data_IF_190832545566
#
_entry.id   IF_190832545566
#
_cell.length_a   1.000
_cell.length_b   1.000
_cell.length_c   1.000
_cell.angle_alpha   90.00
_cell.angle_beta   90.00
_cell.angle_gamma   90.00
#
_symmetry.space_group_name_H-M   'P 1'
#
loop_
_entity.id
_entity.type
_entity.pdbx_description
1 polymer ?
#
# COMPACT_ATOMS: atom_id res chain seq x y z
N UNK A 1 17.91 -93.76 82.85
CA UNK A 1 16.59 -92.70 83.49
C UNK A 1 18.10 -91.70 83.49
N UNK A 2 17.65 -90.81 82.49
CA UNK A 2 18.56 -89.57 82.76
C UNK A 2 17.64 -88.21 82.10
N UNK A 3 17.10 -87.37 82.60
CA UNK A 3 15.68 -86.65 82.57
C UNK A 3 16.58 -85.26 82.24
N UNK A 4 16.40 -84.59 81.09
CA UNK A 4 16.66 -83.54 80.06
C UNK A 4 16.36 -82.45 80.83
N UNK A 5 17.36 -81.72 80.40
CA UNK A 5 18.20 -80.01 81.14
C UNK A 5 16.55 -78.73 80.38
N UNK A 6 16.67 -78.20 81.23
CA UNK A 6 15.61 -76.96 80.71
C UNK A 6 16.67 -76.41 79.96
N UNK A 7 15.88 -75.52 78.33
CA UNK A 7 16.70 -74.38 77.20
C UNK A 7 16.48 -73.37 77.96
N UNK A 8 18.05 -72.85 77.57
CA UNK A 8 18.06 -71.69 77.86
C UNK A 8 16.78 -70.59 77.13
N UNK A 9 16.90 -69.30 77.93
CA UNK A 9 16.07 -67.85 77.31
C UNK A 9 16.95 -67.68 76.13
N UNK A 10 15.97 -67.41 74.89
CA UNK A 10 16.85 -66.70 73.61
C UNK A 10 16.35 -65.03 73.74
N UNK A 11 17.36 -64.72 73.94
CA UNK A 11 17.86 -62.86 73.99
C UNK A 11 17.07 -62.16 73.24
N UNK A 12 16.01 -61.97 72.96
CA UNK A 12 15.95 -60.76 71.81
C UNK A 12 16.68 -59.53 72.05
N UNK A 13 17.39 -59.15 71.36
CA UNK A 13 18.33 -57.69 71.12
C UNK A 13 16.92 -56.91 70.59
N UNK A 14 16.59 -56.00 70.91
CA UNK A 14 15.69 -54.78 70.17
C UNK A 14 16.36 -54.37 68.50
N UNK A 15 15.35 -54.50 67.70
CA UNK A 15 16.18 -53.99 66.25
C UNK A 15 16.61 -52.59 66.40
N UNK A 16 18.09 -52.79 65.90
CA UNK A 16 18.68 -51.21 65.99
C UNK A 16 18.04 -50.34 65.08
N UNK A 17 17.99 -49.07 65.88
CA UNK A 17 17.18 -48.03 64.84
C UNK A 17 18.14 -47.34 63.43
N UNK A 18 18.93 -48.26 62.79
CA UNK A 18 19.06 -47.89 61.82
C UNK A 18 17.87 -49.29 60.77
N UNK A 19 17.80 -50.06 61.22
CA UNK A 19 17.16 -50.97 61.06
C UNK A 19 15.23 -50.51 60.40
N UNK A 20 14.99 -49.78 61.35
CA UNK A 20 13.67 -48.90 61.05
C UNK A 20 13.81 -47.80 60.62
N UNK A 21 15.02 -47.41 60.46
CA UNK A 21 15.37 -46.03 58.99
C UNK A 21 15.36 -46.68 57.82
N UNK A 22 15.69 -48.22 57.44
CA UNK A 22 16.08 -48.45 56.04
C UNK A 22 15.37 -48.31 55.23
N UNK A 23 13.64 -48.67 56.02
CA UNK A 23 12.51 -49.01 55.07
C UNK A 23 11.79 -47.53 54.53
N UNK A 24 11.73 -46.29 55.24
CA UNK A 24 11.53 -44.64 54.83
C UNK A 24 12.49 -44.72 53.99
N UNK A 25 14.05 -44.95 54.44
CA UNK A 25 15.06 -44.06 53.34
C UNK A 25 14.92 -44.91 51.74
N UNK A 26 14.92 -46.30 52.04
CA UNK A 26 14.05 -46.98 50.39
C UNK A 26 13.22 -46.51 49.82
N UNK A 27 11.98 -45.84 50.38
CA UNK A 27 11.12 -45.47 49.72
C UNK A 27 11.09 -44.19 49.60
N UNK A 28 11.72 -43.28 50.48
CA UNK A 28 11.86 -41.58 49.85
C UNK A 28 12.84 -41.41 48.75
N UNK A 29 13.89 -42.25 48.39
CA UNK A 29 14.76 -42.17 47.54
C UNK A 29 13.58 -42.03 46.06
N UNK A 30 13.00 -43.48 45.78
CA UNK A 30 11.81 -43.14 44.48
C UNK A 30 10.75 -42.29 44.56
N UNK A 31 10.53 -41.78 45.60
CA UNK A 31 9.14 -40.34 45.67
C UNK A 31 10.33 -39.50 45.20
N UNK A 32 11.67 -39.16 45.81
CA UNK A 32 12.04 -38.18 45.61
C UNK A 32 12.33 -37.49 44.04
N UNK A 33 12.67 -38.90 43.53
CA UNK A 33 12.88 -39.04 41.94
C UNK A 33 11.77 -39.18 40.85
N UNK A 34 10.40 -39.57 41.38
CA UNK A 34 9.18 -38.94 41.08
C UNK A 34 8.78 -38.31 41.06
N UNK A 35 8.88 -36.81 42.30
CA UNK A 35 8.49 -35.87 42.41
C UNK A 35 9.32 -35.12 41.73
N UNK A 36 10.77 -35.11 41.54
CA UNK A 36 11.72 -34.42 40.42
C UNK A 36 11.20 -34.78 39.23
N UNK A 37 10.76 -36.19 38.74
CA UNK A 37 10.51 -36.39 36.97
C UNK A 37 9.17 -35.61 37.11
N UNK A 38 8.33 -35.48 38.10
CA UNK A 38 7.25 -34.85 37.93
C UNK A 38 7.44 -33.45 37.59
N UNK A 39 8.46 -32.74 38.17
CA UNK A 39 8.66 -31.35 38.62
C UNK A 39 8.93 -31.03 37.14
N UNK A 40 10.30 -31.57 36.55
CA UNK A 40 10.77 -31.72 35.52
C UNK A 40 9.45 -31.93 34.57
N UNK A 41 9.26 -32.35 34.58
CA UNK A 41 7.73 -32.85 33.30
C UNK A 41 6.57 -31.66 33.13
N UNK A 42 6.22 -30.95 34.33
CA UNK A 42 5.06 -30.49 34.98
C UNK A 42 6.07 -28.62 34.20
N UNK A 43 7.37 -28.84 34.27
CA UNK A 43 8.13 -27.34 33.99
C UNK A 43 9.05 -27.44 32.64
N UNK A 44 8.31 -28.45 31.77
CA UNK A 44 8.61 -28.59 30.30
C UNK A 44 7.32 -28.51 29.68
N UNK A 45 7.29 -28.05 28.59
CA UNK A 45 6.63 -28.05 27.67
C UNK A 45 6.24 -26.32 27.30
N UNK A 46 6.39 -24.94 28.19
CA UNK A 46 5.89 -23.50 28.18
C UNK A 46 6.58 -23.17 27.06
N UNK A 47 7.63 -23.23 26.75
CA UNK A 47 8.74 -23.02 25.66
C UNK A 47 8.21 -23.54 23.95
N UNK A 48 8.06 -22.90 22.91
CA UNK A 48 8.48 -23.73 21.92
C UNK A 48 9.84 -22.54 21.41
N UNK A 49 10.73 -23.87 20.97
CA UNK A 49 11.95 -23.10 20.06
C UNK A 49 12.25 -23.58 18.63
N UNK A 50 13.04 -22.69 18.15
CA UNK A 50 13.99 -22.89 16.95
C UNK A 50 14.78 -22.17 16.41
N UNK A 51 15.76 -23.00 15.68
CA UNK A 51 16.80 -22.47 15.01
C UNK A 51 17.24 -22.24 13.92
N UNK A 52 15.90 -22.17 13.31
CA UNK A 52 15.35 -21.84 11.89
C UNK A 52 14.28 -20.67 12.04
N UNK A 53 15.43 -19.42 11.89
CA UNK A 53 14.92 -18.12 11.92
C UNK A 53 15.41 -17.40 11.78
N UNK A 54 15.08 -16.50 10.59
CA UNK A 54 16.23 -14.98 10.07
C UNK A 54 15.42 -13.72 9.86
N UNK A 55 16.35 -13.18 10.14
CA UNK A 55 15.75 -11.27 10.24
C UNK A 55 15.29 -11.10 9.02
N UNK A 56 14.43 -10.60 8.49
CA UNK A 56 13.70 -10.12 7.13
C UNK A 56 13.47 -8.75 7.66
N UNK A 57 13.27 -7.71 6.26
CA UNK A 57 13.16 -6.27 6.24
C UNK A 57 13.19 -6.25 5.14
N UNK A 58 11.72 -5.10 4.66
CA UNK A 58 10.84 -4.51 3.93
C UNK A 58 12.23 -4.21 2.52
N UNK A 59 11.79 -4.76 1.93
CA UNK A 59 12.34 -4.48 0.60
C UNK A 59 11.67 -3.70 -0.45
N UNK A 60 12.20 -2.20 -1.18
CA UNK A 60 11.51 -1.79 -2.17
C UNK A 60 12.49 -1.74 -3.73
N UNK A 61 11.64 -2.28 -4.30
CA UNK A 61 12.60 -2.35 -5.35
C UNK A 61 12.25 -0.81 -6.12
N UNK A 62 13.15 -0.24 -6.45
CA UNK A 62 13.50 1.11 -7.15
C UNK A 62 13.45 1.27 -8.70
N UNK A 63 13.02 1.59 -9.49
CA UNK A 63 12.34 1.68 -10.71
C UNK A 63 11.96 2.84 -11.03
N UNK A 64 12.13 3.60 -12.66
CA UNK A 64 11.54 4.69 -12.78
C UNK A 64 10.56 5.00 -13.36
N UNK A 65 9.55 5.85 -13.42
CA UNK A 65 8.22 5.71 -13.65
C UNK A 65 7.98 6.59 -15.54
N UNK A 66 9.17 6.59 -16.13
CA UNK A 66 9.77 7.38 -17.06
C UNK A 66 10.86 7.03 -17.58
N UNK A 67 10.86 6.74 -19.13
CA UNK A 67 12.16 6.24 -19.73
C UNK A 67 12.89 7.03 -19.54
N UNK A 68 14.30 6.79 -19.76
CA UNK A 68 15.50 7.75 -20.15
C UNK A 68 16.83 7.42 -19.87
N UNK A 69 17.67 8.36 -19.96
CA UNK A 69 19.05 7.91 -20.19
C UNK A 69 19.60 8.34 -18.64
N UNK A 70 20.56 7.97 -18.11
CA UNK A 70 20.90 8.09 -16.55
C UNK A 70 22.25 9.28 -16.87
N UNK A 71 22.12 10.31 -15.84
CA UNK A 71 22.98 11.29 -16.33
C UNK A 71 23.35 11.50 -14.97
N UNK A 72 22.88 10.99 -13.92
CA UNK A 72 23.33 11.43 -12.29
C UNK A 72 23.10 10.26 -11.83
N UNK A 73 24.11 9.89 -11.07
CA UNK A 73 23.79 8.91 -9.96
C UNK A 73 24.74 9.00 -8.68
N UNK A 74 23.78 9.44 -7.77
CA UNK A 74 24.19 9.97 -6.46
C UNK A 74 24.42 9.26 -5.33
N UNK A 75 24.26 8.05 -5.58
CA UNK A 75 24.29 6.80 -4.03
C UNK A 75 24.66 5.72 -4.84
N UNK A 76 25.94 5.25 -3.87
CA UNK A 76 26.78 4.34 -3.85
C UNK A 76 25.89 2.70 -3.21
N UNK A 77 26.72 1.44 -3.16
CA UNK A 77 26.15 0.42 -2.74
C UNK A 77 26.42 0.21 -1.16
N UNK A 78 25.15 -0.18 -1.18
CA UNK A 78 25.49 -0.13 0.81
C UNK A 78 25.26 1.11 1.27
N UNK A 79 24.66 2.17 0.70
CA UNK A 79 24.64 3.97 1.35
C UNK A 79 23.62 3.80 2.00
N UNK A 80 23.42 4.25 3.40
CA UNK A 80 22.67 5.08 3.89
C UNK A 80 21.97 6.01 3.43
N UNK A 81 20.24 5.76 3.28
CA UNK A 81 19.87 6.84 2.43
C UNK A 81 18.49 7.19 3.45
N UNK A 82 17.86 8.22 3.21
CA UNK A 82 17.08 9.12 3.81
C UNK A 82 15.95 9.50 2.96
N UNK A 83 13.90 8.92 3.82
CA UNK A 83 13.21 9.28 2.42
C UNK A 83 13.38 10.94 1.98
N UNK A 84 13.32 10.81 0.70
CA UNK A 84 13.40 12.04 -0.20
C UNK A 84 15.01 12.16 -0.55
N UNK A 85 15.99 11.87 -0.08
CA UNK A 85 17.54 11.57 -0.86
C UNK A 85 17.42 11.83 -2.38
N UNK A 86 18.40 12.38 -3.05
CA UNK A 86 18.30 12.01 -4.16
C UNK A 86 19.28 10.59 -4.73
N UNK A 87 18.45 9.59 -5.32
CA UNK A 87 19.04 8.62 -6.02
C UNK A 87 19.60 8.65 -6.95
N UNK A 88 19.32 8.66 -8.07
CA UNK A 88 19.69 8.95 -8.84
C UNK A 88 18.79 9.88 -10.30
N UNK A 89 19.52 10.31 -11.45
CA UNK A 89 18.61 11.31 -12.23
C UNK A 89 18.50 10.99 -13.66
N UNK A 90 17.72 11.21 -14.17
CA UNK A 90 17.54 10.89 -15.96
C UNK A 90 17.88 12.37 -16.33
N UNK A 91 18.12 11.97 -17.69
CA UNK A 91 17.76 13.76 -19.07
C UNK A 91 16.76 14.39 -18.39
N UNK A 92 16.35 15.04 -18.32
CA UNK A 92 15.15 15.88 -18.13
C UNK A 92 14.92 16.70 -19.37
N UNK A 93 15.71 17.03 -20.32
CA UNK A 93 15.79 18.60 -21.27
C UNK A 93 14.82 17.26 -22.52
N UNK A 94 14.22 16.61 -22.92
CA UNK A 94 13.04 15.83 -23.57
C UNK A 94 12.01 16.19 -22.92
N UNK A 95 12.09 16.01 -21.47
CA UNK A 95 10.78 16.41 -20.73
C UNK A 95 10.39 17.73 -20.41
N UNK A 96 11.48 18.76 -20.42
CA UNK A 96 11.34 19.71 -20.71
C UNK A 96 10.53 20.89 -21.86
N UNK A 97 11.38 19.99 -22.96
CA UNK A 97 10.72 20.27 -23.65
C UNK A 97 9.36 20.16 -24.31
N UNK A 98 8.78 19.10 -23.68
CA UNK A 98 7.32 18.56 -23.42
C UNK A 98 6.03 19.73 -22.93
N UNK A 99 6.72 19.98 -21.40
CA UNK A 99 6.27 21.10 -20.62
C UNK A 99 5.85 22.37 -21.75
N UNK A 100 7.09 23.34 -22.20
CA UNK A 100 7.59 24.12 -22.55
C UNK A 100 6.49 24.06 -23.97
N UNK A 101 5.76 23.33 -24.83
CA UNK A 101 5.15 22.54 -25.59
C UNK A 101 3.62 22.75 -25.39
N UNK A 102 3.51 22.23 -24.10
CA UNK A 102 2.40 21.96 -23.55
C UNK A 102 1.92 23.00 -22.85
N UNK A 103 2.72 24.22 -22.31
CA UNK A 103 2.58 25.67 -21.80
C UNK A 103 2.16 26.43 -23.05
N UNK A 104 2.66 26.49 -24.33
CA UNK A 104 2.33 27.14 -25.64
C UNK A 104 1.23 26.70 -26.47
N UNK A 105 0.69 25.23 -25.65
CA UNK A 105 -0.74 24.67 -26.33
C UNK A 105 -2.13 25.39 -25.12
N UNK A 106 -1.49 25.48 -24.15
CA UNK A 106 -2.57 25.90 -22.81
C UNK A 106 -2.49 27.57 -23.50
N UNK A 107 -1.44 28.63 -23.52
CA UNK A 107 -1.31 29.83 -23.86
C UNK A 107 -2.22 29.87 -25.66
N UNK A 108 -2.58 29.23 -26.57
CA UNK A 108 -3.13 29.15 -27.69
C UNK A 108 -4.46 29.45 -27.36
N UNK A 109 -5.12 27.56 -26.20
CA UNK A 109 -6.61 27.56 -25.72
C UNK A 109 -6.44 28.78 -25.80
N UNK A 110 -6.33 29.44 -24.81
CA UNK A 110 -6.89 30.62 -23.63
C UNK A 110 -7.10 32.03 -25.02
N UNK A 111 -5.82 32.14 -25.88
CA UNK A 111 -5.92 33.27 -26.85
C UNK A 111 -7.47 32.88 -27.53
N UNK A 112 -7.80 31.64 -28.32
CA UNK A 112 -8.86 30.80 -28.94
C UNK A 112 -10.15 31.28 -28.21
N UNK A 113 -10.06 31.24 -27.03
CA UNK A 113 -11.56 31.32 -26.51
C UNK A 113 -11.36 33.40 -25.97
N UNK A 114 -10.60 34.25 -25.47
CA UNK A 114 -10.61 35.35 -25.83
C UNK A 114 -11.10 35.66 -27.18
N UNK A 115 -10.46 35.37 -28.28
CA UNK A 115 -10.83 35.88 -29.62
C UNK A 115 -12.47 35.49 -30.01
N UNK A 116 -13.14 34.31 -29.35
CA UNK A 116 -14.69 34.20 -29.72
C UNK A 116 -15.47 34.50 -28.54
N UNK A 117 -14.73 35.81 -27.53
CA UNK A 117 -15.79 36.57 -26.63
C UNK A 117 -15.38 37.55 -27.33
N UNK A 118 -14.36 38.24 -28.16
CA UNK A 118 -14.39 38.93 -29.08
C UNK A 118 -15.26 39.62 -30.34
N UNK A 119 -15.62 37.85 -30.45
CA UNK A 119 -16.76 37.60 -31.64
C UNK A 119 -17.90 37.49 -31.46
N UNK A 120 -18.16 37.44 -30.16
CA UNK A 120 -19.29 37.76 -29.21
C UNK A 120 -20.35 38.60 -29.36
N UNK A 121 -19.02 39.42 -29.18
CA UNK A 121 -19.23 40.72 -28.62
C UNK A 121 -19.76 41.74 -29.89
N UNK A 122 -18.73 41.46 -31.04
CA UNK A 122 -19.26 41.87 -32.35
C UNK A 122 -20.33 41.03 -32.88
N UNK A 123 -20.66 40.22 -33.11
CA UNK A 123 -22.34 39.89 -32.91
C UNK A 123 -23.47 40.17 -32.43
N UNK A 124 -23.37 40.93 -31.38
CA UNK A 124 -23.92 41.55 -30.00
C UNK A 124 -23.98 43.28 -30.91
N UNK A 125 -22.86 43.49 -31.31
CA UNK A 125 -23.16 45.12 -32.21
C UNK A 125 -24.43 44.69 -33.62
N UNK A 126 -23.79 43.52 -33.93
CA UNK A 126 -24.63 43.51 -35.24
C UNK A 126 -26.13 43.42 -35.03
N UNK A 127 -26.42 42.21 -33.90
CA UNK A 127 -27.73 42.31 -33.22
C UNK A 127 -28.73 43.98 -32.64
N UNK A 128 -27.94 44.48 -32.60
CA UNK A 128 -28.56 46.01 -32.09
C UNK A 128 -28.57 46.33 -33.41
N UNK A 129 -27.59 46.64 -34.42
CA UNK A 129 -27.82 47.44 -36.15
C UNK A 129 -29.03 46.98 -36.23
N UNK A 130 -28.86 45.41 -36.83
CA UNK A 130 -30.34 44.83 -37.46
C UNK A 130 -31.94 45.11 -36.62
N UNK A 131 -32.12 45.13 -35.34
CA UNK A 131 -33.04 46.05 -34.39
C UNK A 131 -33.41 46.62 -35.05
N UNK A 132 -32.63 47.93 -35.57
CA UNK A 132 -32.54 49.38 -35.35
C UNK A 132 -33.35 49.47 -37.14
N UNK A 133 -32.63 48.56 -37.65
CA UNK A 133 -32.86 48.28 -39.20
C UNK A 133 -34.36 48.03 -39.02
N UNK A 134 -34.71 46.69 -38.09
CA UNK A 134 -36.18 46.28 -38.04
C UNK A 134 -37.03 46.87 -37.85
N UNK A 135 -36.59 47.84 -36.67
CA UNK A 135 -38.01 48.84 -36.78
C UNK A 135 -38.06 49.92 -37.23
N UNK A 136 -36.72 50.58 -38.27
CA UNK A 136 -37.31 51.67 -39.28
C UNK A 136 -38.23 51.39 -40.59
N UNK A 137 -38.02 49.95 -40.73
CA UNK A 137 -38.46 48.89 -41.84
C UNK A 137 -40.10 48.64 -41.22
N UNK A 138 -40.43 48.54 -40.44
CA UNK A 138 -41.75 48.76 -39.69
C UNK A 138 -42.20 49.61 -39.39
N UNK A 139 -41.59 51.07 -39.03
CA UNK A 139 -42.43 52.56 -39.42
C UNK A 139 -42.26 52.94 -40.71
N UNK A 140 -41.56 52.62 -41.59
CA UNK A 140 -41.71 52.86 -43.01
C UNK A 140 -42.92 51.88 -43.85
N UNK A 141 -43.03 51.21 -43.12
CA UNK A 141 -44.03 50.01 -43.88
C UNK A 141 -45.45 51.06 -43.04
N UNK A 142 -45.51 51.09 -42.29
CA UNK A 142 -46.43 51.86 -41.34
C UNK A 142 -46.99 53.18 -41.94
N UNK A 143 -46.17 54.10 -42.53
CA UNK A 143 -46.00 55.19 -42.86
C UNK A 143 -46.67 54.94 -44.32
N UNK A 144 -46.19 53.59 -45.07
CA UNK A 144 -46.50 53.56 -46.67
C UNK A 144 -48.21 53.50 -46.50
N UNK A 145 -48.74 52.19 -45.62
CA UNK A 145 -49.92 52.25 -45.43
C UNK A 145 -51.06 53.46 -45.18
N UNK A 146 -50.99 54.54 -44.67
CA UNK A 146 -51.32 55.43 -43.96
C UNK A 146 -51.69 56.22 -45.23
N UNK A 147 -50.30 56.10 -45.98
CA UNK A 147 -50.16 57.40 -47.29
C UNK A 147 -51.13 56.26 -47.87
N UNK A 148 -51.50 55.54 -48.20
CA UNK A 148 -52.19 54.87 -49.61
C UNK A 148 -54.07 54.57 -48.78
N UNK A 149 -53.63 54.34 -47.76
CA UNK A 149 -55.57 55.13 -47.23
C UNK A 149 -55.83 56.48 -47.43
N UNK A 150 -55.05 57.21 -47.28
CA UNK A 150 -55.36 58.79 -48.21
C UNK A 150 -54.95 58.92 -49.65
N UNK A 151 -54.65 57.81 -50.35
CA UNK A 151 -54.76 58.03 -51.53
C UNK A 151 -53.38 58.53 -51.83
N UNK A 152 -52.59 59.06 -51.55
CA UNK A 152 -50.91 59.58 -52.03
C UNK A 152 -50.20 58.71 -52.61
N UNK A 153 -50.22 57.17 -51.52
CA UNK A 153 -49.10 56.04 -52.17
C UNK A 153 -49.63 55.00 -53.09
N UNK A 154 -48.98 54.46 -54.46
CA UNK A 154 -49.47 53.14 -54.62
C UNK A 154 -49.14 52.27 -54.07
N UNK A 155 -49.89 50.99 -54.49
CA UNK A 155 -49.77 49.32 -53.98
C UNK A 155 -48.69 48.99 -54.37
N UNK A 156 -47.81 48.97 -55.09
CA UNK A 156 -46.27 48.78 -55.39
C UNK A 156 -45.22 49.39 -54.26
N UNK A 157 -45.68 50.50 -53.82
CA UNK A 157 -44.86 51.16 -52.69
C UNK A 157 -45.39 50.61 -51.43
N UNK A 158 -46.25 49.81 -50.92
CA UNK A 158 -46.46 48.96 -49.33
C UNK A 158 -45.95 48.14 -49.99
N UNK A 159 -45.94 47.00 -51.22
CA UNK A 159 -45.51 46.45 -51.64
C UNK A 159 -43.77 45.80 -51.18
N UNK A 160 -43.24 47.23 -51.88
CA UNK A 160 -41.64 46.88 -51.42
C UNK A 160 -41.44 47.25 -49.95
N UNK A 161 -42.20 47.82 -49.15
CA UNK A 161 -41.97 47.93 -47.84
C UNK A 161 -42.16 46.98 -46.95
N UNK A 162 -43.32 46.23 -47.36
CA UNK A 162 -43.15 44.85 -46.75
C UNK A 162 -41.92 44.11 -47.12
N UNK A 163 -41.32 43.69 -48.28
CA UNK A 163 -40.84 42.69 -49.04
C UNK A 163 -39.47 43.49 -47.89
N UNK A 164 -39.28 44.84 -47.82
CA UNK A 164 -37.69 45.06 -47.28
C UNK A 164 -38.11 44.98 -45.40
N UNK A 165 -39.21 44.69 -44.91
CA UNK A 165 -39.49 44.33 -43.42
C UNK A 165 -39.24 43.22 -43.58
N UNK A 166 -39.45 42.18 -44.38
CA UNK A 166 -39.30 40.68 -44.31
C UNK A 166 -37.77 40.25 -44.63
N UNK A 167 -36.86 40.81 -45.15
CA UNK A 167 -35.51 41.02 -45.68
C UNK A 167 -35.34 41.45 -44.22
N UNK A 168 -35.64 42.27 -43.84
CA UNK A 168 -34.78 42.88 -42.38
C UNK A 168 -35.48 41.93 -41.28
N UNK A 169 -36.35 41.27 -41.18
CA UNK A 169 -36.39 39.96 -40.00
C UNK A 169 -35.65 39.13 -40.05
N UNK A 170 -35.80 38.53 -41.60
CA UNK A 170 -34.89 37.36 -41.87
C UNK A 170 -33.49 37.46 -41.70
N UNK A 171 -32.98 38.80 -41.73
CA UNK A 171 -31.48 39.88 -41.51
C UNK A 171 -31.44 39.10 -39.83
N UNK A 172 -32.40 39.99 -39.17
CA UNK A 172 -32.29 39.78 -37.38
C UNK A 172 -32.27 38.08 -37.14
N UNK A 173 -33.00 37.46 -38.19
CA UNK A 173 -33.33 36.17 -37.24
C UNK A 173 -31.57 35.70 -37.52
N UNK A 174 -30.98 35.52 -38.57
CA UNK A 174 -29.56 35.30 -39.32
C UNK A 174 -28.20 35.32 -37.74
N UNK A 175 -28.70 37.04 -37.95
CA UNK A 175 -27.85 37.28 -36.74
C UNK A 175 -27.63 36.68 -35.35
N UNK A 176 -29.60 36.53 -35.17
CA UNK A 176 -29.60 35.94 -33.85
C UNK A 176 -28.85 34.50 -33.44
N UNK A 177 -28.85 33.31 -34.77
CA UNK A 177 -28.55 31.89 -35.32
C UNK A 177 -26.81 32.04 -34.67
N UNK A 178 -26.44 33.25 -35.45
CA UNK A 178 -24.74 33.52 -35.56
C UNK A 178 -24.53 33.81 -33.90
N UNK A 179 -25.18 34.35 -33.34
CA UNK A 179 -24.49 34.82 -31.80
C UNK A 179 -25.06 33.45 -31.57
N UNK A 180 -26.24 32.03 -31.26
CA UNK A 180 -26.43 31.14 -30.94
C UNK A 180 -24.69 30.16 -30.68
N UNK A 181 -24.30 30.27 -32.00
CA UNK A 181 -23.40 29.38 -32.58
C UNK A 181 -22.37 29.98 -31.93
N UNK A 182 -21.78 31.23 -31.69
CA UNK A 182 -20.88 31.82 -31.10
C UNK A 182 -21.09 31.11 -29.50
N UNK A 183 -22.17 31.01 -28.81
CA UNK A 183 -22.58 31.11 -27.50
C UNK A 183 -22.27 29.44 -27.08
N UNK A 184 -22.26 28.43 -28.14
CA UNK A 184 -22.54 27.35 -27.77
C UNK A 184 -20.74 26.79 -28.02
N UNK A 185 -20.09 27.04 -29.24
CA UNK A 185 -18.62 27.49 -29.21
C UNK A 185 -17.32 28.43 -27.49
N UNK A 186 -18.48 29.18 -26.81
CA UNK A 186 -18.09 29.26 -25.76
C UNK A 186 -18.54 28.43 -24.18
N UNK A 187 -19.16 27.30 -24.89
CA UNK A 187 -20.06 26.53 -23.76
C UNK A 187 -20.89 26.62 -23.33
N UNK A 188 -21.99 27.26 -24.04
CA UNK A 188 -23.45 27.88 -23.48
C UNK A 188 -23.38 29.35 -22.60
N UNK A 189 -22.13 29.45 -22.13
CA UNK A 189 -21.95 30.99 -21.22
C UNK A 189 -20.95 31.87 -22.01
N UNK A 190 -21.55 32.79 -22.34
CA UNK A 190 -20.68 34.15 -22.98
C UNK A 190 -19.60 34.94 -22.19
N UNK A 191 -20.00 34.56 -21.05
CA UNK A 191 -19.32 35.18 -19.71
C UNK A 191 -18.19 34.42 -19.15
N UNK A 192 -17.79 32.81 -19.42
CA UNK A 192 -17.36 31.88 -18.96
C UNK A 192 -15.69 33.04 -18.94
N UNK A 193 -14.83 32.63 -17.65
CA UNK A 193 -14.10 32.71 -17.83
C UNK A 193 -12.82 31.64 -18.29
N UNK A 194 -11.61 31.92 -19.39
CA UNK A 194 -10.98 31.43 -20.17
C UNK A 194 -10.50 30.38 -19.29
N UNK A 195 -9.97 30.40 -18.12
CA UNK A 195 -9.38 29.02 -17.60
C UNK A 195 -10.68 27.93 -17.20
N UNK A 196 -11.83 28.37 -17.63
CA UNK A 196 -12.72 27.65 -17.04
C UNK A 196 -13.58 26.84 -18.36
N UNK A 197 -13.14 27.33 -19.40
CA UNK A 197 -13.25 26.49 -21.08
C UNK A 197 -13.23 25.20 -21.01
N UNK A 198 -13.87 24.04 -21.59
CA UNK A 198 -13.38 22.73 -21.62
C UNK A 198 -11.79 23.01 -22.80
N UNK A 199 -11.66 23.50 -23.92
CA UNK A 199 -10.33 23.37 -24.19
C UNK A 199 -9.12 23.88 -23.36
N UNK A 200 -8.96 24.84 -22.52
CA UNK A 200 -8.29 25.20 -21.50
C UNK A 200 -8.23 24.18 -20.74
N UNK A 201 -8.96 23.40 -20.33
CA UNK A 201 -8.72 22.70 -18.95
C UNK A 201 -8.20 21.32 -19.50
N UNK A 202 -8.41 20.89 -21.07
CA UNK A 202 -7.41 20.24 -21.83
C UNK A 202 -6.90 20.53 -21.71
N UNK A 203 -6.03 21.56 -22.04
CA UNK A 203 -4.66 21.67 -22.71
C UNK A 203 -4.06 22.06 -20.83
N UNK A 204 -4.25 22.87 -19.98
CA UNK A 204 -3.98 22.63 -18.57
C UNK A 204 -3.50 21.30 -18.09
N UNK A 205 -4.70 20.11 -18.17
CA UNK A 205 -4.99 18.72 -18.04
C UNK A 205 -3.07 18.40 -18.49
N UNK A 206 -2.73 18.61 -19.93
CA UNK A 206 -1.57 18.28 -20.99
C UNK A 206 -0.44 18.60 -20.59
N UNK A 207 -0.54 20.27 -19.83
CA UNK A 207 0.73 20.83 -19.69
C UNK A 207 1.07 19.97 -17.54
N UNK A 208 -0.11 19.95 -17.20
CA UNK A 208 0.15 19.19 -15.59
C UNK A 208 0.13 17.68 -15.91
N UNK A 209 0.05 16.99 -16.50
CA UNK A 209 0.97 15.49 -17.43
C UNK A 209 2.18 15.92 -17.92
N UNK A 210 2.68 16.92 -18.79
CA UNK A 210 3.76 16.62 -18.66
C UNK A 210 5.07 17.23 -17.13
N UNK A 211 4.42 17.95 -17.10
CA UNK A 211 5.07 18.56 -15.41
C UNK A 211 5.33 17.49 -14.39
N UNK A 212 4.20 16.49 -14.34
CA UNK A 212 4.27 15.10 -13.82
C UNK A 212 5.74 14.42 -14.12
N UNK A 213 5.50 14.28 -15.70
CA UNK A 213 6.69 12.98 -16.42
C UNK A 213 7.87 14.07 -16.19
N UNK A 214 8.08 15.54 -16.20
CA UNK A 214 9.27 16.01 -15.73
C UNK A 214 10.05 15.58 -14.22
N UNK A 215 8.64 15.41 -13.48
CA UNK A 215 8.97 15.53 -11.95
C UNK A 215 9.96 13.96 -11.52
N UNK A 216 9.18 12.81 -12.58
CA UNK A 216 9.43 11.60 -12.57
C UNK A 216 11.06 11.46 -13.12
N UNK A 217 12.03 12.58 -13.32
CA UNK A 217 12.92 12.48 -14.10
C UNK A 217 14.19 12.43 -13.10
N UNK A 218 13.62 12.76 -11.66
CA UNK A 218 14.33 12.71 -10.51
C UNK A 218 13.66 12.07 -9.68
N UNK A 219 14.91 10.95 -8.97
CA UNK A 219 14.16 9.49 -8.58
C UNK A 219 14.95 9.73 -7.10
N UNK A 220 14.07 9.59 -6.06
CA UNK A 220 14.20 9.82 -4.91
C UNK A 220 13.93 8.75 -4.05
N UNK A 221 14.37 8.46 -2.72
CA UNK A 221 14.22 7.37 -1.69
C UNK A 221 12.32 7.73 -1.28
N UNK A 222 11.92 6.48 -1.24
CA UNK A 222 10.75 6.83 -0.47
C UNK A 222 10.47 6.54 0.59
N UNK A 223 11.52 5.86 0.90
CA UNK A 223 11.97 5.71 2.64
C UNK A 223 13.20 5.16 3.31
N UNK A 224 13.41 5.46 4.31
CA UNK A 224 14.60 5.62 4.90
C UNK A 224 14.93 3.91 4.99
N UNK A 225 16.51 4.15 4.29
CA UNK A 225 16.86 2.49 4.18
C UNK A 225 18.20 2.73 3.52
N UNK A 226 18.37 1.06 3.15
CA UNK A 226 19.97 1.16 2.30
C UNK A 226 19.64 0.45 1.52
N UNK A 227 20.67 1.41 0.46
CA UNK A 227 20.68 1.12 -0.75
C UNK A 227 21.13 -0.23 -1.34
N UNK A 228 20.92 -1.25 -1.96
CA UNK A 228 22.08 -2.33 -2.72
C UNK A 228 21.51 -2.87 -4.01
N UNK A 229 22.91 -3.11 -4.66
CA UNK A 229 22.94 -3.39 -6.08
C UNK A 229 22.86 -2.47 -7.16
N UNK A 230 23.40 -1.32 -6.39
CA UNK A 230 23.44 0.01 -7.13
C UNK A 230 24.62 0.16 -8.49
N UNK A 231 26.10 -0.78 -8.09
CA UNK A 231 26.32 -1.75 -9.41
C UNK A 231 26.20 -1.55 -10.69
N UNK A 232 24.89 -2.06 -10.62
CA UNK A 232 23.97 -2.59 -11.95
C UNK A 232 23.74 -1.43 -13.05
N UNK A 233 23.86 -0.23 -12.32
CA UNK A 233 23.20 1.27 -12.62
C UNK A 233 24.68 2.01 -13.12
N UNK A 234 24.56 2.33 -14.21
CA UNK A 234 26.09 3.62 -14.36
C UNK A 234 25.15 4.24 -15.10
N UNK A 235 25.96 5.81 -14.89
CA UNK A 235 25.68 7.07 -15.69
C UNK A 235 25.89 6.51 -17.08
N UNK A 236 24.97 6.66 -18.31
CA UNK A 236 25.15 6.89 -19.33
C UNK A 236 23.85 5.78 -19.84
N UNK A 237 23.74 4.74 -18.83
CA UNK A 237 22.50 3.49 -18.92
C UNK A 237 21.36 4.50 -19.37
N UNK A 238 20.56 3.53 -20.18
CA UNK A 238 19.20 3.60 -20.76
C UNK A 238 18.59 2.99 -19.45
N UNK A 239 17.54 3.73 -18.87
CA UNK A 239 16.30 2.69 -18.44
C UNK A 239 15.49 2.48 -18.58
N UNK A 240 14.24 1.45 -18.58
CA UNK A 240 12.98 1.21 -18.99
C UNK A 240 12.05 1.97 -17.98
N UNK A 241 10.84 2.43 -18.05
CA UNK A 241 10.06 2.56 -17.11
C UNK A 241 9.61 1.09 -16.68
N UNK A 242 9.16 1.32 -15.11
CA UNK A 242 8.79 0.20 -14.64
C UNK A 242 9.96 -0.99 -14.63
N UNK A 243 10.82 -0.84 -14.91
CA UNK A 243 12.05 -1.58 -14.47
C UNK A 243 12.85 -1.36 -12.87
N UNK A 244 12.66 -2.76 -12.69
CA UNK A 244 13.53 -2.39 -11.12
C UNK A 244 15.05 -2.57 -11.05
N UNK A 245 15.89 -0.79 -11.10
CA UNK A 245 17.22 -1.17 -11.13
C UNK A 245 18.10 -1.23 -9.96
N UNK A 246 17.75 -1.53 -9.12
CA UNK A 246 18.06 -1.57 -7.64
C UNK A 246 17.27 -1.75 -6.51
N UNK A 247 18.11 -2.27 -5.11
CA UNK A 247 16.75 -2.05 -4.20
C UNK A 247 17.31 -1.61 -2.86
N UNK A 248 15.91 -1.03 -1.96
CA UNK A 248 16.07 0.06 -0.72
C UNK A 248 15.66 -1.22 0.04
N UNK A 249 16.11 -1.43 1.16
CA UNK A 249 16.27 -2.44 2.35
C UNK A 249 16.21 -1.23 3.16
N UNK A 250 14.58 -1.47 4.10
CA UNK A 250 14.23 -0.68 5.12
C UNK A 250 15.07 -0.98 6.38
N UNK A 251 15.45 -0.10 7.12
CA UNK A 251 16.16 -0.07 8.70
C UNK A 251 15.10 -0.44 9.56
N UNK A 252 14.28 0.14 9.41
CA UNK A 252 13.08 0.07 10.62
C UNK A 252 12.38 -0.97 10.47
N UNK A 253 11.78 -1.26 8.96
CA UNK A 253 10.60 -2.29 8.96
C UNK A 253 11.41 -3.80 8.74
N UNK A 254 11.67 -4.20 10.37
CA UNK A 254 12.70 -5.29 10.38
C UNK A 254 11.66 -6.17 11.21
N UNK A 255 11.70 -7.84 10.57
CA UNK A 255 10.81 -8.47 11.24
C UNK A 255 11.81 -9.76 11.64
N UNK A 256 11.56 -10.91 12.20
CA UNK A 256 11.69 -12.29 12.14
C UNK A 256 10.83 -13.20 11.49
N UNK A 257 11.34 -13.90 10.74
CA UNK A 257 10.28 -14.87 10.13
C UNK A 257 11.35 -16.34 10.91
N UNK A 258 10.13 -16.81 12.06
CA UNK A 258 10.81 -18.01 12.46
C UNK A 258 9.88 -19.61 12.15
N UNK A 259 10.76 -20.61 11.52
CA UNK A 259 10.29 -21.62 10.90
C UNK A 259 10.11 -22.88 12.05
N UNK A 260 8.77 -22.61 12.73
CA UNK A 260 8.13 -24.05 13.54
C UNK A 260 8.11 -24.94 12.78
N UNK A 261 7.91 -26.38 13.29
CA UNK A 261 7.75 -27.59 13.13
C UNK A 261 6.34 -27.29 12.92
N UNK A 262 5.74 -28.35 12.25
CA UNK A 262 4.08 -28.70 12.50
C UNK A 262 3.19 -29.38 13.60
N UNK A 263 4.66 -29.86 14.76
CA UNK A 263 4.19 -30.47 16.02
C UNK A 263 4.19 -29.61 16.85
N UNK A 264 5.07 -28.34 16.93
CA UNK A 264 4.82 -27.10 18.07
C UNK A 264 4.10 -26.09 17.64
N UNK A 265 3.71 -26.09 16.36
CA UNK A 265 2.09 -25.01 16.11
C UNK A 265 1.21 -25.12 16.48
N UNK A 266 0.65 -26.02 17.76
CA UNK A 266 -0.67 -26.51 18.32
C UNK A 266 -0.60 -25.53 18.89
N UNK A 267 0.31 -25.24 20.24
CA UNK A 267 0.17 -24.37 21.03
C UNK A 267 0.73 -22.88 20.70
N UNK A 268 1.60 -22.09 19.62
CA UNK A 268 1.98 -21.35 19.24
C UNK A 268 0.73 -20.12 18.94
N UNK A 269 0.28 -19.28 19.02
CA UNK A 269 -0.78 -18.00 18.97
C UNK A 269 -0.30 -16.57 18.67
N UNK A 270 -0.56 -15.47 17.95
CA UNK A 270 -0.76 -14.39 17.56
C UNK A 270 -0.41 -13.27 19.44
N UNK A 271 0.54 -12.70 19.32
CA UNK A 271 0.39 -12.01 20.91
C UNK A 271 1.42 -12.41 21.99
N UNK A 272 1.92 -14.01 21.51
CA UNK A 272 2.88 -14.26 22.22
C UNK A 272 4.20 -13.72 22.31
N UNK A 273 4.46 -13.55 23.73
CA UNK A 273 6.54 -12.75 24.01
C UNK A 273 7.15 -14.42 22.84
N UNK A 274 8.26 -13.45 22.55
CA UNK A 274 9.10 -14.44 21.99
C UNK A 274 10.63 -13.78 22.55
N UNK A 275 11.11 -14.55 22.80
CA UNK A 275 13.02 -14.31 23.17
C UNK A 275 13.60 -14.36 21.90
N UNK A 276 14.69 -13.86 21.84
CA UNK A 276 15.25 -13.93 20.01
C UNK A 276 16.73 -13.42 20.36
N UNK A 277 17.37 -14.77 20.12
CA UNK A 277 19.24 -14.29 20.12
C UNK A 277 19.13 -14.53 18.98
N UNK A 278 19.99 -13.49 18.51
CA UNK A 278 20.59 -13.30 17.16
C UNK A 278 22.39 -13.93 17.00
N UNK A 279 22.40 -14.68 15.84
CA UNK A 279 24.18 -15.42 16.06
C UNK A 279 24.87 -13.55 15.98
N UNK A 280 25.01 -12.98 15.31
CA UNK A 280 25.76 -12.39 15.03
C UNK A 280 26.01 -11.14 16.25
N UNK A 281 25.49 -11.91 17.35
CA UNK A 281 25.03 -10.77 18.93
C UNK A 281 25.10 -11.63 20.03
N UNK A 282 26.23 -12.39 20.06
CA UNK A 282 26.57 -13.31 20.93
C UNK A 282 26.24 -12.46 22.46
N UNK A 283 25.32 -13.29 23.20
CA UNK A 283 25.36 -12.69 24.66
C UNK A 283 23.52 -11.17 24.83
N UNK A 284 23.49 -11.16 23.58
CA UNK A 284 22.28 -10.16 23.77
C UNK A 284 21.26 -11.23 23.14
N UNK A 285 20.43 -10.80 24.12
CA UNK A 285 18.29 -11.21 24.02
C UNK A 285 17.73 -10.21 23.35
N UNK A 286 16.88 -10.35 22.41
CA UNK A 286 15.81 -9.58 21.65
C UNK A 286 14.53 -9.93 22.69
N UNK A 287 13.81 -8.88 22.65
CA UNK A 287 12.61 -8.82 22.28
C UNK A 287 11.33 -9.06 21.55
N UNK A 288 10.50 -9.81 21.23
CA UNK A 288 9.38 -9.60 20.28
C UNK A 288 8.22 -10.53 20.74
N UNK A 289 7.53 -10.11 19.81
CA UNK A 289 6.06 -10.32 19.87
C UNK A 289 6.22 -11.44 18.71
N UNK A 290 5.19 -12.55 18.44
CA UNK A 290 4.44 -13.73 17.49
C UNK A 290 3.18 -12.43 16.78
N UNK A 291 3.05 -11.73 16.05
CA UNK A 291 2.74 -11.08 15.25
C UNK A 291 1.68 -11.91 14.61
N UNK A 292 1.90 -12.97 13.74
CA UNK A 292 0.63 -14.04 12.65
C UNK A 292 1.75 -15.27 12.88
N UNK A 293 0.74 -16.41 12.45
CA UNK A 293 1.72 -17.80 12.16
C UNK A 293 0.81 -17.69 10.74
N UNK A 294 1.55 -18.31 9.73
CA UNK A 294 1.70 -18.19 8.46
C UNK A 294 0.07 -19.19 8.12
N UNK A 295 -0.78 -19.19 7.09
CA UNK A 295 -1.70 -20.04 7.19
C UNK A 295 -1.35 -21.56 6.22
N UNK A 296 -0.12 -21.54 5.11
CA UNK A 296 0.43 -22.58 4.58
C UNK A 296 2.06 -22.36 4.63
N UNK A 297 2.77 -24.04 4.90
CA UNK A 297 3.32 -24.24 4.66
C UNK A 297 4.78 -23.75 3.88
N UNK A 298 5.85 -23.50 3.93
CA UNK A 298 7.13 -22.93 2.65
C UNK A 298 6.58 -23.32 1.06
N UNK A 299 6.63 -25.10 1.77
CA UNK A 299 6.64 -25.83 0.53
C UNK A 299 5.90 -25.24 -0.68
N UNK A 300 3.99 -24.95 -0.02
CA UNK A 300 2.84 -24.59 -0.91
C UNK A 300 3.22 -22.99 -1.51
N UNK A 301 4.05 -22.49 -1.04
CA UNK A 301 4.47 -20.93 -1.92
C UNK A 301 5.35 -21.02 -2.67
N UNK A 302 5.99 -22.40 -2.69
CA UNK A 302 7.20 -22.31 -3.56
C UNK A 302 6.86 -22.03 -5.53
N UNK A 303 7.40 -21.47 -6.03
CA UNK A 303 7.50 -21.88 -7.39
C UNK A 303 7.35 -23.24 -8.45
N UNK A 304 7.95 -23.93 -7.77
CA UNK A 304 8.15 -25.61 -7.45
C UNK A 304 7.99 -25.85 -6.36
N UNK A 305 6.37 -26.72 -6.20
CA UNK A 305 6.03 -27.47 -5.27
C UNK A 305 6.95 -28.84 -5.17
N UNK A 306 7.13 -29.69 -4.46
CA UNK A 306 8.23 -30.59 -4.44
C UNK A 306 6.59 -32.19 -4.63
N UNK A 307 6.23 -31.84 -5.81
CA UNK A 307 5.71 -33.32 -6.24
C UNK A 307 5.89 -34.65 -5.90
N UNK A 308 5.98 -35.28 -4.99
CA UNK A 308 6.23 -36.69 -4.54
C UNK A 308 5.13 -37.59 -5.20
N UNK A 309 5.07 -36.99 -6.64
CA UNK A 309 3.85 -37.92 -7.16
C UNK A 309 4.36 -39.27 -8.04
N UNK A 310 5.73 -39.93 -7.83
CA UNK A 310 6.33 -41.18 -8.13
C UNK A 310 7.37 -41.42 -7.07
N UNK A 311 6.89 -42.75 -5.99
CA UNK A 311 7.43 -43.56 -5.47
C UNK A 311 7.49 -43.95 -3.95
N UNK A 312 8.16 -44.42 -2.81
CA UNK A 312 7.47 -44.25 -1.52
C UNK A 312 7.18 -42.96 -1.21
N UNK A 313 5.86 -43.30 -0.51
CA UNK A 313 5.14 -41.67 0.23
C UNK A 313 6.20 -41.52 1.32
N UNK A 314 6.99 -40.83 1.88
CA UNK A 314 7.21 -40.92 3.47
C UNK A 314 7.04 -39.29 3.39
N UNK A 315 6.27 -39.55 5.30
CA UNK A 315 5.77 -38.69 6.00
C UNK A 315 7.20 -37.54 6.03
N UNK A 316 7.43 -36.43 5.75
CA UNK A 316 7.98 -35.54 6.54
C UNK A 316 7.82 -33.95 7.15
N UNK A 317 8.22 -33.66 8.35
CA UNK A 317 7.82 -32.75 9.21
C UNK A 317 7.71 -31.57 8.12
N UNK A 318 6.50 -31.37 8.23
CA UNK A 318 6.41 -29.57 7.44
C UNK A 318 6.99 -28.58 8.60
N UNK A 319 7.41 -27.52 8.05
CA UNK A 319 7.70 -26.18 8.61
C UNK A 319 7.11 -25.33 8.82
N UNK A 320 6.24 -24.18 9.18
CA UNK A 320 5.35 -22.85 8.54
C UNK A 320 5.95 -21.90 9.33
N UNK A 321 6.32 -20.78 8.64
CA UNK A 321 7.01 -19.58 9.03
C UNK A 321 5.67 -18.67 10.19
N UNK A 322 6.25 -18.38 11.09
CA UNK A 322 6.02 -17.41 12.50
C UNK A 322 6.32 -15.70 11.83
N UNK A 323 5.79 -15.10 11.58
CA UNK A 323 6.36 -13.64 11.89
C UNK A 323 5.99 -13.24 13.55
N UNK A 324 7.50 -12.90 13.98
CA UNK A 324 8.04 -12.02 14.82
C UNK A 324 8.09 -10.82 14.65
N UNK A 325 7.69 -9.79 15.51
CA UNK A 325 7.72 -8.40 15.40
C UNK A 325 8.67 -8.32 16.38
N UNK A 326 9.95 -7.64 16.29
CA UNK A 326 10.85 -7.03 17.29
C UNK A 326 10.45 -5.72 18.35
N UNK A 327 9.94 -5.54 19.46
CA UNK A 327 9.82 -4.64 20.08
C UNK A 327 10.87 -3.64 20.58
N UNK A 328 12.36 -3.88 20.65
CA UNK A 328 13.61 -2.72 20.60
C UNK A 328 14.30 -3.13 20.05
N UNK A 329 14.38 -2.11 18.56
CA UNK A 329 15.62 -2.18 17.69
C UNK A 329 16.42 -0.87 18.09
N UNK A 330 17.52 -1.38 18.72
CA UNK A 330 18.67 -0.64 18.83
C UNK A 330 19.95 -0.34 17.98
N UNK A 331 19.73 0.68 17.39
CA UNK A 331 20.65 1.18 16.75
C UNK A 331 22.22 1.30 16.77
N UNK A 332 22.69 0.57 18.38
CA UNK A 332 24.20 0.31 18.24
C UNK A 332 24.07 -1.48 17.73
N UNK A 333 23.20 -1.94 17.48
CA UNK A 333 22.89 -3.85 17.33
C UNK A 333 22.24 -3.05 15.56
N UNK A 334 22.80 -3.01 14.46
CA UNK A 334 21.75 -2.91 13.59
C UNK A 334 21.55 -4.13 12.82
N UNK A 335 20.30 -4.64 12.19
CA UNK A 335 19.82 -5.98 12.11
C UNK A 335 19.85 -5.56 10.40
N UNK A 336 20.56 -7.27 9.78
CA UNK A 336 20.92 -6.93 8.87
C UNK A 336 19.65 -8.08 8.23
N UNK A 337 19.50 -7.83 7.24
CA UNK A 337 18.13 -9.11 6.42
C UNK A 337 18.98 -10.12 5.91
N UNK A 338 18.71 -11.37 6.67
CA UNK A 338 19.14 -12.78 6.09
C UNK A 338 20.30 -13.31 7.63
N UNK A 339 20.30 -12.43 8.76
CA UNK A 339 21.38 -12.76 9.85
C UNK A 339 20.26 -13.77 10.60
N UNK A 340 20.74 -14.56 10.67
CA UNK A 340 20.17 -16.25 11.28
C UNK A 340 20.08 -15.89 13.11
N UNK A 341 19.31 -16.45 13.32
CA UNK A 341 18.40 -16.63 15.11
C UNK A 341 18.11 -17.66 15.65
N UNK A 342 17.74 -17.56 16.77
CA UNK A 342 17.32 -18.38 17.72
C UNK A 342 16.16 -17.86 18.21
N UNK A 343 15.39 -18.77 18.10
CA UNK A 343 13.74 -17.88 18.48
C UNK A 343 13.26 -19.04 19.82
N UNK A 344 12.51 -18.95 20.78
CA UNK A 344 12.11 -19.10 21.87
C UNK A 344 10.79 -18.40 22.18
N UNK A 345 9.66 -18.86 21.85
CA UNK A 345 8.24 -18.52 22.23
C UNK A 345 7.76 -18.95 23.35
N UNK A 346 7.24 -17.97 24.40
CA UNK A 346 6.49 -18.91 25.40
C UNK A 346 5.04 -18.50 25.47
N UNK A 347 4.57 -19.82 25.08
CA UNK A 347 3.19 -20.24 24.71
C UNK A 347 2.60 -19.61 26.39
N UNK A 348 3.00 -19.85 27.33
CA UNK A 348 2.40 -20.03 28.73
C UNK A 348 1.76 -21.12 29.39
N UNK A 349 1.52 -22.38 28.09
CA UNK A 349 0.74 -23.24 28.56
C UNK A 349 1.68 -24.45 29.35
N UNK A 350 1.36 -24.69 30.76
CA UNK A 350 1.73 -25.83 31.54
C UNK A 350 1.09 -27.41 31.25
N UNK A 351 1.76 -28.24 31.23
CA UNK A 351 1.61 -29.22 30.94
C UNK A 351 0.57 -29.93 32.56
N UNK A 352 -0.36 -30.54 32.11
CA UNK A 352 -0.77 -30.90 33.21
C UNK A 352 -1.07 -32.74 33.53
N UNK A 353 -0.77 -33.03 34.68
CA UNK A 353 -0.50 -34.61 34.65
C UNK A 353 -1.93 -35.12 34.93
N UNK A 354 -3.13 -34.37 35.04
CA UNK A 354 -4.49 -35.06 35.02
C UNK A 354 -5.40 -33.77 34.37
N UNK A 355 -5.57 -33.75 32.80
CA UNK A 355 -6.73 -33.16 33.09
C UNK A 355 -7.31 -33.36 31.56
N UNK A 356 -8.49 -33.90 31.09
CA UNK A 356 -9.22 -33.87 29.72
C UNK A 356 -8.90 -32.36 28.92
N UNK A 357 -8.62 -32.39 27.39
CA UNK A 357 -8.20 -31.83 26.71
C UNK A 357 -9.44 -30.52 26.82
N UNK A 358 -9.39 -29.55 27.58
CA UNK A 358 -10.20 -28.35 27.88
C UNK A 358 -9.83 -27.84 26.61
N UNK A 359 -11.30 -28.14 25.74
CA UNK A 359 -11.42 -27.12 24.23
C UNK A 359 -11.67 -25.59 24.41
N UNK A 360 -10.41 -24.66 24.66
CA UNK A 360 -10.60 -23.92 24.48
C UNK A 360 -12.04 -22.86 23.56
N UNK A 361 -12.98 -22.73 24.56
CA UNK A 361 -13.97 -22.12 24.21
C UNK A 361 -13.39 -20.90 22.87
N UNK A 362 -13.63 -21.05 21.83
CA UNK A 362 -13.79 -19.72 20.95
C UNK A 362 -14.88 -18.81 22.06
N UNK A 363 -14.23 -17.64 22.24
CA UNK A 363 -15.34 -16.44 22.57
C UNK A 363 -15.51 -15.66 21.11
N UNK A 364 -16.78 -15.55 20.72
CA UNK A 364 -16.58 -15.04 19.25
C UNK A 364 -16.16 -13.50 19.66
N UNK A 365 -14.90 -12.91 18.95
CA UNK A 365 -15.02 -11.44 18.71
C UNK A 365 -16.09 -10.84 18.21
N UNK A 366 -16.62 -9.83 19.76
CA UNK A 366 -17.97 -9.08 18.50
C UNK A 366 -17.43 -8.33 17.34
N UNK A 367 -18.06 -8.86 16.59
CA UNK A 367 -18.42 -7.88 15.11
C UNK A 367 -19.10 -6.50 15.82
N UNK A 368 -18.09 -5.95 15.69
CA UNK A 368 -18.42 -4.50 15.42
C UNK A 368 -18.88 -3.97 14.20
N UNK A 369 -20.42 -4.14 14.28
CA UNK A 369 -20.79 -3.84 12.58
C UNK A 369 -20.35 -2.07 12.48
N UNK A 370 -20.29 -2.40 11.34
CA UNK A 370 -19.82 -0.59 10.63
C UNK A 370 -21.07 -0.80 10.14
N UNK A 371 -21.85 -0.33 10.73
CA UNK A 371 -23.14 0.73 9.72
C UNK A 371 -22.75 1.42 8.52
N UNK A 372 -23.24 1.13 7.17
CA UNK A 372 -22.99 1.54 5.99
C UNK A 372 -24.50 2.77 6.26
N UNK A 373 -23.92 4.54 6.16
CA UNK A 373 -24.46 5.10 5.75
C UNK A 373 -23.76 5.74 4.28
N UNK A 374 -25.18 5.48 3.46
CA UNK A 374 -25.12 6.87 2.25
C UNK A 374 -24.47 7.66 2.11
#
# INVERSE_FOLDING_TARGET
MSTPDPAAPVDETPPSRWQRARLPLLIAGPVVVLALAIYFYMSGGRYEKTDDAYVMAARTAISANVPGRVVELAVHDNQTVRRGDLLYRLDDAPFRIYVEEAQAQLATAMLQVESLKATYLQRQADLASAQETLAFQQSELDRQKRLIASGIASQAQVDRATHALDEARSRLAGVQHEITGVVAQLGGNPRIEPAKHPAVLQAQAALDRARLNLSYTTITAPSDGVVTRVEQLQVGNYVAASTPVFALVSTHDVWLEANFKEDQLGHVRAGQAASIKIDSYPGRTFKGKVASVSPGTGSQFSMLPAENATGNWVKVVQRLPVRIELEDLDPAYPLHAGLSANVNVDTRQQRRLFGANEQLTDEPAESQSVAASR
#
